data_IF_339608124307
#
_entry.id   IF_339608124307
#
_cell.length_a   1.000
_cell.length_b   1.000
_cell.length_c   1.000
_cell.angle_alpha   90.00
_cell.angle_beta   90.00
_cell.angle_gamma   90.00
#
_symmetry.space_group_name_H-M   'P 1'
#
loop_
_entity.id
_entity.type
_entity.pdbx_description
1 polymer ?
#
# COMPACT_ATOMS: atom_id res chain seq x y z
N UNK A 1 -13.18 -35.49 -11.36
CA UNK A 1 -13.39 -35.35 -12.47
C UNK A 1 -13.05 -35.16 -13.27
N UNK A 2 -12.35 -36.07 -14.70
CA UNK A 2 -11.75 -35.72 -16.04
C UNK A 2 -11.94 -34.59 -16.86
N UNK A 3 -10.74 -33.54 -16.68
CA UNK A 3 -11.38 -32.45 -17.79
C UNK A 3 -10.86 -32.70 -18.78
N UNK A 4 -11.30 -32.76 -20.35
CA UNK A 4 -10.45 -32.62 -21.51
C UNK A 4 -9.80 -31.45 -21.36
N UNK A 5 -8.64 -31.70 -22.05
CA UNK A 5 -8.09 -30.44 -22.20
C UNK A 5 -8.35 -29.19 -22.88
N UNK A 6 -8.30 -30.41 -24.28
CA UNK A 6 -8.86 -29.06 -25.27
C UNK A 6 -10.11 -28.35 -25.34
N UNK A 7 -10.95 -28.55 -24.16
CA UNK A 7 -12.30 -28.01 -24.07
C UNK A 7 -12.56 -27.05 -23.53
N UNK A 8 -11.30 -27.08 -22.28
CA UNK A 8 -11.62 -26.55 -20.84
C UNK A 8 -11.01 -24.93 -20.98
N UNK A 9 -12.05 -24.04 -21.19
CA UNK A 9 -12.05 -22.07 -20.90
C UNK A 9 -11.97 -22.06 -19.49
N UNK A 10 -12.62 -22.81 -18.48
CA UNK A 10 -12.72 -22.26 -17.34
C UNK A 10 -12.69 -23.58 -16.12
N UNK A 11 -11.72 -23.64 -15.13
CA UNK A 11 -11.81 -24.34 -14.17
C UNK A 11 -11.65 -23.40 -12.76
N UNK A 12 -13.52 -24.17 -12.40
CA UNK A 12 -13.45 -23.54 -11.19
C UNK A 12 -13.95 -24.43 -10.14
N UNK A 13 -12.91 -24.47 -9.19
CA UNK A 13 -12.90 -25.30 -8.17
C UNK A 13 -12.37 -24.68 -6.82
N UNK A 14 -13.30 -23.39 -6.92
CA UNK A 14 -13.32 -22.86 -5.41
C UNK A 14 -14.11 -23.44 -4.71
N UNK A 15 -13.79 -23.16 -3.31
CA UNK A 15 -14.68 -23.36 -2.36
C UNK A 15 -15.18 -24.43 -1.98
N UNK A 16 -14.14 -25.87 -2.10
CA UNK A 16 -14.93 -27.46 -2.19
C UNK A 16 -14.16 -28.32 -1.27
N UNK A 17 -13.01 -28.06 -0.14
CA UNK A 17 -12.44 -27.88 0.23
C UNK A 17 -11.28 -28.97 -0.31
N UNK A 18 -10.74 -28.56 -1.52
CA UNK A 18 -8.93 -28.94 -2.38
C UNK A 18 -7.67 -28.85 -1.25
N UNK A 19 -7.66 -30.24 -0.84
CA UNK A 19 -5.97 -29.89 -0.15
C UNK A 19 -4.66 -30.01 -1.26
N UNK A 20 -3.36 -30.03 -0.50
CA UNK A 20 -2.67 -30.25 -1.29
C UNK A 20 -2.02 -29.73 -1.74
N UNK A 21 -0.67 -29.79 -3.43
CA UNK A 21 -0.51 -29.01 -3.94
C UNK A 21 -1.30 -28.50 -5.47
N UNK A 22 -0.94 -27.34 -5.82
CA UNK A 22 -1.58 -27.47 -7.10
C UNK A 22 0.10 -28.14 -8.25
N UNK A 23 -0.55 -29.16 -9.17
CA UNK A 23 -0.09 -29.54 -10.05
C UNK A 23 0.47 -29.15 -10.91
N UNK A 24 1.94 -29.36 -11.09
CA UNK A 24 1.92 -28.84 -12.73
C UNK A 24 1.98 -29.51 -13.87
N UNK A 25 0.85 -30.03 -13.79
CA UNK A 25 0.44 -30.73 -15.25
C UNK A 25 -0.63 -29.52 -15.11
N UNK A 26 -1.35 -28.54 -14.33
CA UNK A 26 -1.94 -26.96 -14.68
C UNK A 26 -1.40 -26.51 -15.91
N UNK A 27 -0.85 -26.43 -16.15
CA UNK A 27 -0.17 -25.72 -17.29
C UNK A 27 -0.06 -25.98 -18.55
N UNK A 28 -0.39 -27.50 -18.68
CA UNK A 28 -1.31 -28.44 -19.74
C UNK A 28 -2.34 -27.79 -20.45
N UNK A 29 -3.25 -27.23 -19.42
CA UNK A 29 -4.80 -26.45 -20.00
C UNK A 29 -4.69 -25.36 -20.10
N UNK A 30 -3.79 -25.10 -21.57
CA UNK A 30 -3.26 -23.96 -22.35
C UNK A 30 -4.56 -23.40 -23.24
N UNK A 31 -6.05 -23.70 -22.86
CA UNK A 31 -6.99 -23.17 -23.28
C UNK A 31 -8.02 -22.44 -22.19
N UNK A 32 -7.30 -22.44 -21.11
CA UNK A 32 -8.16 -21.38 -19.76
C UNK A 32 -7.82 -20.36 -19.87
N UNK A 33 -8.90 -19.67 -19.83
CA UNK A 33 -9.12 -17.90 -19.42
C UNK A 33 -9.21 -17.81 -18.27
N UNK A 34 -9.85 -18.69 -17.33
CA UNK A 34 -10.33 -18.59 -15.80
C UNK A 34 -9.99 -19.17 -14.92
N UNK A 35 -8.75 -19.73 -14.15
CA UNK A 35 -8.62 -20.66 -13.01
C UNK A 35 -8.81 -19.99 -11.54
N UNK A 36 -10.15 -20.82 -10.82
CA UNK A 36 -11.04 -20.64 -9.55
C UNK A 36 -10.17 -21.64 -8.88
N UNK A 37 -9.28 -21.45 -7.27
CA UNK A 37 -8.70 -22.01 -6.80
C UNK A 37 -9.32 -21.56 -5.57
N UNK A 38 -9.71 -20.40 -5.23
CA UNK A 38 -10.07 -19.94 -4.05
C UNK A 38 -10.68 -20.28 -3.00
N UNK A 39 -10.38 -20.15 -1.68
CA UNK A 39 -11.39 -20.63 -0.59
C UNK A 39 -10.97 -22.26 -0.25
N UNK A 40 -9.99 -22.42 -0.52
CA UNK A 40 -9.49 -24.04 0.12
C UNK A 40 -8.58 -24.16 0.63
N UNK A 41 -7.69 -25.55 0.88
CA UNK A 41 -6.48 -26.02 1.67
C UNK A 41 -5.21 -26.03 1.15
N UNK A 42 -5.27 -25.64 -0.04
CA UNK A 42 -4.35 -25.73 -1.36
C UNK A 42 -2.79 -25.32 -0.64
N UNK A 43 -2.06 -26.07 -0.35
CA UNK A 43 -0.56 -25.51 0.00
C UNK A 43 0.46 -25.58 -0.99
N UNK A 44 1.91 -25.53 -0.72
CA UNK A 44 3.37 -25.84 -1.31
C UNK A 44 3.05 -24.20 -2.08
N UNK A 45 3.66 -24.40 -3.09
CA UNK A 45 4.39 -23.40 -4.38
C UNK A 45 3.25 -23.18 -5.47
N UNK A 46 3.63 -21.92 -5.91
CA UNK A 46 3.11 -21.53 -7.22
C UNK A 46 3.67 -22.72 -8.35
N UNK A 47 3.21 -23.41 -9.45
CA UNK A 47 4.12 -24.58 -10.17
C UNK A 47 4.35 -22.95 -11.29
N UNK A 48 6.18 -22.68 -11.79
CA UNK A 48 5.92 -21.78 -12.65
C UNK A 48 5.47 -22.16 -14.24
N UNK A 49 5.16 -23.42 -14.15
CA UNK A 49 4.25 -24.02 -15.17
C UNK A 49 2.64 -23.17 -15.73
N UNK A 50 2.61 -22.96 -14.53
CA UNK A 50 1.27 -22.24 -14.69
C UNK A 50 1.28 -20.72 -15.70
N UNK A 51 2.51 -20.43 -15.97
CA UNK A 51 2.93 -19.68 -16.36
C UNK A 51 2.68 -19.91 -18.12
N UNK A 52 2.62 -20.87 -18.99
CA UNK A 52 1.86 -21.32 -19.93
C UNK A 52 0.55 -21.04 -20.44
N UNK A 53 -0.50 -20.77 -18.62
CA UNK A 53 -1.91 -20.44 -19.59
C UNK A 53 -1.77 -19.20 -19.90
N UNK A 54 -1.32 -18.74 -21.04
CA UNK A 54 -1.13 -17.79 -21.88
C UNK A 54 -2.21 -17.05 -22.08
N UNK A 55 -3.47 -17.65 -22.23
CA UNK A 55 -5.22 -17.18 -22.56
C UNK A 55 -5.44 -16.76 -21.09
N UNK A 56 -4.93 -17.02 -20.23
CA UNK A 56 -5.41 -16.65 -18.93
C UNK A 56 -5.59 -15.00 -18.62
N UNK A 57 -7.38 -15.23 -18.41
CA UNK A 57 -7.73 -13.53 -18.29
C UNK A 57 -7.86 -13.39 -16.46
N UNK A 58 -8.52 -14.30 -15.87
CA UNK A 58 -8.62 -14.65 -14.40
C UNK A 58 -7.87 -15.82 -13.45
N UNK A 59 -6.98 -14.95 -12.38
CA UNK A 59 -6.21 -16.20 -11.58
C UNK A 59 -6.67 -15.73 -10.17
N UNK A 60 -7.62 -16.63 -9.57
CA UNK A 60 -7.99 -16.57 -8.45
C UNK A 60 -7.55 -17.96 -7.74
N UNK A 61 -6.36 -17.44 -6.65
CA UNK A 61 -6.09 -18.77 -5.58
C UNK A 61 -6.24 -17.87 -3.93
N UNK A 62 -6.78 -16.98 -4.12
CA UNK A 62 -6.97 -16.31 -2.99
C UNK A 62 -7.40 -17.33 -1.81
N UNK A 63 -7.20 -17.08 -0.28
CA UNK A 63 -7.93 -17.73 0.58
C UNK A 63 -7.41 -19.25 0.79
N UNK A 64 -6.10 -19.43 0.51
CA UNK A 64 -5.17 -20.54 0.93
C UNK A 64 -4.12 -20.77 1.55
N UNK A 65 -3.20 -21.80 1.69
CA UNK A 65 -2.39 -21.87 2.73
C UNK A 65 -1.04 -21.65 1.42
N UNK A 66 -1.36 -21.58 0.11
CA UNK A 66 0.03 -21.25 -0.77
C UNK A 66 0.93 -20.95 0.10
N UNK A 67 2.62 -21.86 -0.25
CA UNK A 67 3.33 -20.75 0.54
C UNK A 67 4.72 -20.81 -0.53
N UNK A 68 5.66 -20.00 -0.65
CA UNK A 68 7.42 -20.08 -1.34
C UNK A 68 6.86 -18.73 -2.28
N UNK A 69 8.24 -18.26 -3.00
CA UNK A 69 8.03 -16.90 -3.93
C UNK A 69 6.67 -17.34 -5.27
N UNK A 70 6.43 -15.97 -5.72
CA UNK A 70 5.84 -15.81 -6.63
C UNK A 70 6.93 -16.26 -7.84
N UNK A 71 6.33 -16.79 -8.64
CA UNK A 71 6.87 -17.43 -9.98
C UNK A 71 7.14 -16.42 -10.87
N UNK A 72 8.43 -15.52 -11.48
CA UNK A 72 8.40 -15.11 -12.68
C UNK A 72 7.46 -15.30 -13.96
N UNK A 73 7.59 -16.66 -13.93
CA UNK A 73 6.67 -17.22 -15.33
C UNK A 73 5.31 -16.63 -14.98
N UNK A 74 4.58 -16.10 -14.12
CA UNK A 74 3.43 -14.97 -13.80
C UNK A 74 3.29 -13.94 -14.78
N UNK A 75 4.27 -13.51 -15.07
CA UNK A 75 4.39 -12.33 -16.33
C UNK A 75 4.60 -12.46 -17.71
N UNK A 76 4.24 -14.15 -17.83
CA UNK A 76 4.22 -14.79 -19.18
C UNK A 76 2.61 -14.54 -19.32
N UNK A 77 1.87 -14.46 -18.81
CA UNK A 77 0.61 -14.51 -18.86
C UNK A 77 -0.13 -12.90 -19.78
N UNK A 78 0.37 -12.96 -20.84
CA UNK A 78 -0.12 -11.78 -21.90
C UNK A 78 -1.53 -11.12 -21.51
N UNK A 79 -2.77 -12.35 -21.17
CA UNK A 79 -3.59 -11.58 -21.91
C UNK A 79 -4.74 -11.50 -20.11
N UNK A 80 -3.65 -11.63 -18.77
CA UNK A 80 -4.44 -11.42 -17.65
C UNK A 80 -4.96 -9.85 -17.24
N UNK A 81 -5.89 -10.22 -16.58
CA UNK A 81 -6.92 -8.63 -16.36
C UNK A 81 -6.77 -8.79 -14.54
N UNK A 82 -7.20 -9.90 -14.14
CA UNK A 82 -7.14 -9.97 -12.83
C UNK A 82 -6.25 -11.15 -11.78
N UNK A 83 -5.92 -10.28 -11.00
CA UNK A 83 -4.72 -11.65 -10.28
C UNK A 83 -5.33 -11.71 -8.94
N UNK A 84 -5.90 -12.55 -8.00
CA UNK A 84 -5.64 -12.40 -7.01
C UNK A 84 -5.32 -13.55 -5.99
N UNK A 85 -3.95 -13.47 -5.08
CA UNK A 85 -3.24 -14.24 -4.33
C UNK A 85 -3.42 -13.76 -3.10
N UNK A 86 -4.36 -12.83 -2.43
CA UNK A 86 -4.20 -12.57 -1.27
C UNK A 86 -4.59 -13.51 -0.26
N UNK A 87 -4.41 -13.59 1.06
CA UNK A 87 -4.47 -14.41 2.30
C UNK A 87 -4.16 -15.59 1.90
N UNK A 88 -2.82 -15.50 2.05
CA UNK A 88 -1.74 -16.89 1.44
C UNK A 88 -0.76 -16.56 2.50
N UNK A 89 0.26 -17.56 2.10
CA UNK A 89 1.68 -17.70 2.91
C UNK A 89 2.67 -17.47 1.90
N UNK A 90 2.45 -16.72 0.78
CA UNK A 90 3.51 -16.03 -0.21
C UNK A 90 4.57 -16.08 -0.03
N UNK A 91 5.90 -15.66 0.30
CA UNK A 91 7.39 -15.12 0.51
C UNK A 91 7.63 -14.21 -0.77
N UNK A 92 9.36 -14.02 -0.38
CA UNK A 92 10.19 -13.68 -1.33
C UNK A 92 9.46 -12.55 -2.01
N UNK A 93 10.06 -12.01 -2.47
CA UNK A 93 10.51 -10.66 -3.29
C UNK A 93 8.83 -10.75 -4.55
N UNK A 94 8.13 -9.00 -4.68
CA UNK A 94 7.57 -8.92 -5.76
C UNK A 94 8.01 -9.31 -7.15
N UNK A 95 8.36 -10.36 -8.28
CA UNK A 95 9.09 -10.10 -9.16
C UNK A 95 8.57 -9.24 -10.17
N UNK A 96 9.46 -8.74 -10.83
CA UNK A 96 9.55 -7.48 -11.52
C UNK A 96 9.14 -7.76 -13.11
N UNK A 97 9.11 -8.81 -13.36
CA UNK A 97 8.44 -9.94 -14.59
C UNK A 97 6.66 -9.47 -14.48
N UNK A 98 6.03 -9.23 -13.56
CA UNK A 98 5.07 -8.99 -13.44
C UNK A 98 4.36 -7.90 -14.24
N UNK A 99 5.72 -6.71 -14.26
CA UNK A 99 5.43 -5.42 -15.21
C UNK A 99 4.96 -5.72 -16.85
N UNK A 100 4.92 -6.84 -17.52
CA UNK A 100 4.86 -7.58 -18.56
C UNK A 100 3.36 -8.04 -18.48
N UNK A 101 3.00 -7.81 -17.66
CA UNK A 101 1.01 -8.03 -17.77
C UNK A 101 0.56 -6.64 -18.14
N UNK A 102 0.26 -5.89 -19.47
CA UNK A 102 0.12 -4.74 -19.58
C UNK A 102 -1.50 -4.41 -20.09
N UNK A 103 -2.70 -5.71 -19.70
CA UNK A 103 -3.52 -5.65 -19.50
C UNK A 103 -3.87 -5.69 -17.83
N UNK A 104 -2.98 -5.62 -17.10
CA UNK A 104 -3.47 -6.07 -15.77
C UNK A 104 -4.07 -4.82 -15.06
N UNK A 105 -5.30 -5.10 -14.50
CA UNK A 105 -6.62 -3.81 -14.17
C UNK A 105 -6.12 -4.14 -12.49
N UNK A 106 -6.17 -5.35 -12.38
CA UNK A 106 -6.68 -5.96 -10.26
C UNK A 106 -5.32 -6.85 -9.77
N UNK A 107 -4.73 -6.54 -9.08
CA UNK A 107 -3.47 -6.93 -8.49
C UNK A 107 -3.48 -7.01 -6.85
N UNK A 108 -4.25 -8.09 -6.25
CA UNK A 108 -4.28 -8.17 -5.11
C UNK A 108 -3.52 -9.11 -4.24
N UNK A 109 -2.16 -8.63 -3.66
CA UNK A 109 -1.81 -9.91 -2.73
C UNK A 109 -1.15 -9.47 -1.36
N UNK A 110 -2.07 -8.32 -0.73
CA UNK A 110 -2.34 -8.43 0.85
C UNK A 110 -2.69 -9.57 1.59
N UNK A 111 -2.35 -9.19 2.79
CA UNK A 111 -2.10 -10.37 3.37
C UNK A 111 -1.49 -11.47 3.08
N UNK A 112 -0.52 -11.35 3.18
CA UNK A 112 1.05 -12.74 2.42
C UNK A 112 2.15 -12.55 3.38
N UNK A 113 3.15 -12.86 2.79
CA UNK A 113 4.73 -12.75 3.64
C UNK A 113 5.77 -11.86 2.28
N UNK A 114 5.36 -11.26 1.88
CA UNK A 114 6.28 -11.14 0.76
C UNK A 114 7.30 -9.34 1.42
N UNK A 115 8.19 -9.66 1.03
CA UNK A 115 9.27 -8.76 1.30
C UNK A 115 9.91 -8.08 -0.34
N UNK A 116 11.12 -7.28 0.49
CA UNK A 116 11.15 -6.18 -0.71
C UNK A 116 10.96 -5.10 -1.17
N UNK A 117 11.28 -5.00 -2.41
CA UNK A 117 10.62 -3.62 -3.32
C UNK A 117 9.06 -3.65 -3.66
N UNK A 118 8.77 -2.87 -3.67
CA UNK A 118 7.57 -2.96 -4.98
C UNK A 118 8.13 -2.36 -6.53
N UNK A 119 8.16 -3.11 -7.19
CA UNK A 119 8.79 -3.16 -8.42
C UNK A 119 8.49 -1.72 -9.62
N UNK A 120 9.05 -1.08 -9.89
CA UNK A 120 8.51 0.49 -10.96
C UNK A 120 8.12 -0.18 -12.18
N UNK A 121 8.39 -1.58 -12.11
CA UNK A 121 7.58 -1.86 -13.54
C UNK A 121 6.29 -2.40 -13.28
N UNK A 122 5.59 -2.95 -12.26
CA UNK A 122 4.50 -3.33 -11.21
C UNK A 122 3.74 -2.27 -11.76
N UNK A 123 4.04 -0.84 -10.84
CA UNK A 123 3.44 0.38 -10.39
C UNK A 123 3.43 1.20 -12.21
N UNK A 124 4.02 0.73 -12.61
CA UNK A 124 4.17 1.31 -14.45
C UNK A 124 2.88 0.84 -15.49
N UNK A 125 2.53 0.35 -14.67
CA UNK A 125 0.94 -1.05 -15.60
C UNK A 125 -0.19 0.07 -15.75
N UNK A 126 -0.21 0.34 -17.18
CA UNK A 126 -0.96 1.58 -17.59
C UNK A 126 -2.73 1.52 -17.68
N UNK A 127 -2.81 0.32 -17.04
CA UNK A 127 -4.29 -0.70 -17.29
C UNK A 127 -4.29 -1.10 -16.08
N UNK A 128 -3.63 -0.99 -14.62
CA UNK A 128 -3.30 -0.99 -13.35
C UNK A 128 -4.32 0.14 -12.70
N UNK A 129 -5.41 -0.46 -12.23
CA UNK A 129 -6.27 0.14 -11.44
C UNK A 129 -6.83 -0.24 -9.77
N UNK A 130 -6.43 -1.31 -9.95
CA UNK A 130 -5.96 -1.68 -8.09
C UNK A 130 -5.27 -2.37 -7.64
N UNK A 131 -4.74 -1.87 -6.67
CA UNK A 131 -3.20 -2.46 -6.27
C UNK A 131 -3.35 -2.16 -4.41
N UNK A 132 -3.86 -3.81 -3.94
CA UNK A 132 -3.67 -4.04 -2.82
C UNK A 132 -2.11 -5.33 -2.47
N UNK A 133 -1.65 -4.16 -1.43
CA UNK A 133 -0.31 -5.10 -1.36
C UNK A 133 -0.25 -4.62 0.64
N UNK A 134 -1.13 -4.54 1.16
CA UNK A 134 -1.23 -4.04 2.51
C UNK A 134 -1.09 -5.68 3.33
N UNK A 135 -0.78 -5.36 4.83
CA UNK A 135 -0.33 -6.76 5.53
C UNK A 135 0.56 -7.22 4.56
N UNK A 136 1.87 -7.05 4.30
CA UNK A 136 2.71 -7.71 4.28
C UNK A 136 4.33 -7.76 4.86
N UNK A 137 5.58 -7.84 4.37
CA UNK A 137 6.88 -7.46 5.02
C UNK A 137 7.55 -6.66 4.04
N UNK A 138 7.32 -5.89 3.04
CA UNK A 138 8.00 -5.25 2.22
C UNK A 138 8.73 -3.87 3.28
N UNK A 139 10.03 -4.16 2.77
CA UNK A 139 10.77 -3.43 3.36
C UNK A 139 11.82 -2.48 2.92
N UNK A 140 12.14 -2.27 1.70
CA UNK A 140 12.76 -1.47 0.95
C UNK A 140 11.92 0.10 0.24
N UNK A 141 12.56 0.90 -0.37
CA UNK A 141 12.11 2.43 -0.79
C UNK A 141 11.19 2.09 -1.98
N UNK A 142 9.98 3.27 -1.99
CA UNK A 142 9.38 2.95 -3.21
C UNK A 142 10.15 4.03 -4.03
N UNK A 143 9.79 3.24 -4.88
CA UNK A 143 10.75 4.38 -6.02
C UNK A 143 9.63 5.28 -6.62
N UNK A 144 10.32 6.43 -7.04
CA UNK A 144 9.65 7.79 -7.09
C UNK A 144 9.15 7.46 -8.42
N UNK A 145 9.34 6.70 -9.65
CA UNK A 145 8.13 6.28 -10.58
C UNK A 145 6.82 5.98 -10.21
N UNK A 146 6.81 5.68 -9.26
CA UNK A 146 4.82 5.26 -8.68
C UNK A 146 4.30 6.51 -8.83
N UNK A 147 4.61 8.05 -8.56
CA UNK A 147 4.13 9.25 -8.73
C UNK A 147 3.92 9.51 -10.29
N UNK A 148 4.14 8.94 -11.22
CA UNK A 148 3.56 8.80 -12.99
C UNK A 148 3.13 7.70 -12.98
N UNK A 149 2.70 7.02 -12.42
CA UNK A 149 1.75 5.92 -12.94
C UNK A 149 0.07 6.50 -12.50
N UNK A 150 -0.31 5.51 -13.08
CA UNK A 150 -1.95 5.65 -13.77
C UNK A 150 -2.86 5.88 -11.99
N UNK A 151 -2.22 5.13 -10.91
CA UNK A 151 -3.15 4.79 -9.66
C UNK A 151 -3.63 5.77 -9.67
N UNK A 152 -4.55 5.42 -8.46
CA UNK A 152 -5.26 6.59 -7.75
C UNK A 152 -5.03 6.50 -6.60
N UNK A 153 -3.57 7.30 -6.23
CA UNK A 153 -2.74 7.06 -4.57
C UNK A 153 -3.81 7.62 -3.49
N UNK A 154 -4.61 8.50 -3.84
CA UNK A 154 -5.21 9.26 -3.00
C UNK A 154 -6.58 8.78 -2.57
N UNK A 155 -6.71 7.26 -2.83
CA UNK A 155 -8.12 6.52 -2.84
C UNK A 155 -7.55 5.27 -2.14
N UNK A 156 -8.20 5.14 -1.27
CA UNK A 156 -7.87 3.45 -0.54
C UNK A 156 -8.62 2.61 -1.04
N UNK A 157 -9.38 2.96 -2.23
CA UNK A 157 -10.41 1.69 -2.76
C UNK A 157 -9.30 1.51 -3.82
N UNK A 158 -8.37 1.73 -4.35
CA UNK A 158 -7.75 1.45 -5.60
C UNK A 158 -6.41 1.27 -5.32
N UNK A 159 -6.06 1.41 -3.98
CA UNK A 159 -4.32 1.73 -3.87
C UNK A 159 -4.72 1.39 -2.42
N UNK A 160 -3.44 -0.08 -1.58
CA UNK A 160 -3.32 -0.09 0.12
C UNK A 160 -2.42 -0.64 0.03
N UNK A 161 -1.56 -0.04 1.04
CA UNK A 161 -0.22 -0.40 1.24
C UNK A 161 0.43 -0.62 2.99
N UNK A 162 -0.66 -0.20 3.77
CA UNK A 162 -0.39 -0.16 4.93
C UNK A 162 0.11 -1.89 5.56
N UNK A 163 0.51 -1.07 6.68
CA UNK A 163 0.96 -2.27 7.34
C UNK A 163 1.96 -3.34 6.49
N UNK A 164 3.24 -2.40 6.31
CA UNK A 164 4.35 -2.91 5.89
C UNK A 164 5.85 -2.48 6.66
N UNK A 165 6.76 -2.96 6.24
CA UNK A 165 8.02 -2.56 6.98
C UNK A 165 9.22 -1.16 5.64
N UNK A 166 8.07 -0.78 5.14
CA UNK A 166 8.87 0.36 4.20
C UNK A 166 9.43 1.70 4.33
N UNK A 167 10.45 1.46 4.36
CA UNK A 167 11.55 2.52 4.48
C UNK A 167 11.30 3.96 3.82
N UNK A 168 11.47 4.86 5.02
CA UNK A 168 11.52 6.76 4.03
C UNK A 168 13.24 6.66 3.25
N UNK A 169 13.34 7.28 2.41
CA UNK A 169 12.60 8.64 2.16
C UNK A 169 10.95 8.06 0.94
N UNK A 170 10.16 8.27 0.97
CA UNK A 170 8.92 8.08 0.45
C UNK A 170 8.78 9.48 -0.41
N UNK A 171 8.25 8.60 -1.83
CA UNK A 171 7.74 9.42 -2.85
C UNK A 171 6.64 10.24 -2.62
N UNK A 172 6.94 11.87 -2.91
CA UNK A 172 5.66 12.96 -1.98
C UNK A 172 4.38 13.11 -2.75
N UNK A 173 3.63 11.57 -3.77
CA UNK A 173 2.72 11.46 -4.30
C UNK A 173 1.84 10.24 -3.37
N UNK A 174 3.00 9.16 -2.77
CA UNK A 174 2.04 8.36 -1.72
C UNK A 174 2.47 8.43 -0.23
N UNK A 175 3.39 9.54 -0.10
CA UNK A 175 3.65 9.67 1.28
C UNK A 175 2.76 9.68 2.23
N UNK A 176 1.46 10.46 2.02
CA UNK A 176 0.64 10.44 2.89
C UNK A 176 -0.56 9.65 2.98
N UNK A 177 -0.31 8.48 2.46
CA UNK A 177 -1.36 7.16 1.54
C UNK A 177 -1.12 6.01 2.26
N UNK A 178 0.49 5.97 2.72
CA UNK A 178 1.13 5.17 2.53
C UNK A 178 0.44 4.01 4.15
N UNK A 179 -0.56 4.57 5.13
CA UNK A 179 -0.88 4.42 6.17
C UNK A 179 0.63 3.80 7.48
N UNK A 180 0.16 2.79 8.08
CA UNK A 180 1.18 2.66 9.15
C UNK A 180 2.09 1.75 8.14
N UNK A 181 3.33 1.95 9.10
CA UNK A 181 4.59 1.14 8.45
C UNK A 181 5.49 0.77 9.70
N UNK A 182 5.94 -0.59 9.79
CA UNK A 182 7.21 -0.73 10.78
C UNK A 182 8.60 -0.64 10.18
N UNK A 183 8.65 1.05 10.67
CA UNK A 183 10.41 1.39 10.22
C UNK A 183 11.33 0.92 11.42
N UNK A 184 11.19 0.05 11.83
CA UNK A 184 11.86 -0.17 13.30
C UNK A 184 13.47 -0.82 12.77
N UNK A 185 13.72 -1.27 11.42
CA UNK A 185 14.45 -2.27 11.18
C UNK A 185 15.04 -1.19 9.62
N UNK A 186 14.48 0.25 9.60
CA UNK A 186 15.15 0.71 8.70
C UNK A 186 16.35 1.42 9.28
N UNK A 187 17.41 1.18 8.49
CA UNK A 187 19.00 2.08 9.04
C UNK A 187 18.60 3.07 8.95
N UNK A 188 19.22 3.85 10.02
CA UNK A 188 19.11 5.26 10.11
C UNK A 188 20.14 6.22 9.10
N UNK A 189 21.17 5.71 9.12
CA UNK A 189 21.68 5.71 7.65
C UNK A 189 21.37 6.56 6.64
N UNK A 190 19.96 6.37 5.92
CA UNK A 190 19.36 6.87 5.19
C UNK A 190 19.08 8.53 5.84
N UNK A 191 19.24 8.67 6.90
CA UNK A 191 19.25 10.10 7.64
C UNK A 191 20.51 10.97 7.81
N UNK A 192 21.38 10.14 7.80
CA UNK A 192 22.71 10.08 8.40
C UNK A 192 23.68 11.27 6.93
N UNK A 193 23.18 11.41 5.63
CA UNK A 193 24.07 13.00 5.17
C UNK A 193 23.70 14.50 6.09
N UNK A 194 23.07 14.32 6.94
CA UNK A 194 22.93 15.59 7.50
C UNK A 194 22.28 16.51 6.76
N UNK A 195 21.33 16.38 5.84
CA UNK A 195 20.90 17.31 4.68
C UNK A 195 19.32 17.39 5.46
N UNK A 196 19.19 18.35 5.88
CA UNK A 196 18.04 18.90 6.38
C UNK A 196 16.59 18.79 5.36
N UNK A 197 15.54 18.43 5.54
CA UNK A 197 14.35 18.88 4.31
C UNK A 197 14.96 19.96 3.39
N UNK A 198 14.78 19.75 1.80
CA UNK A 198 15.25 20.98 0.78
C UNK A 198 13.91 21.64 1.43
N UNK A 199 13.20 21.37 1.58
CA UNK A 199 11.85 22.61 1.73
C UNK A 199 10.85 22.17 3.28
N UNK A 200 10.06 23.68 3.69
CA UNK A 200 8.99 23.02 4.50
C UNK A 200 8.27 22.28 3.99
N UNK A 201 7.23 21.55 4.75
CA UNK A 201 6.31 20.40 4.04
C UNK A 201 5.07 20.40 5.22
N UNK A 202 3.82 20.08 5.21
CA UNK A 202 3.12 19.78 6.36
C UNK A 202 2.15 18.73 5.35
N UNK A 203 2.16 17.50 6.39
CA UNK A 203 1.52 16.09 5.95
C UNK A 203 0.49 15.99 6.09
N UNK A 204 0.03 15.28 5.10
CA UNK A 204 -1.64 15.25 5.72
C UNK A 204 -1.63 14.30 7.24
N UNK A 205 -2.52 15.06 8.17
CA UNK A 205 -2.98 14.00 9.41
C UNK A 205 -3.21 12.58 9.18
N UNK A 206 -2.57 11.98 10.13
CA UNK A 206 -2.94 9.92 10.37
C UNK A 206 -2.94 9.86 11.71
N UNK A 207 -3.94 9.06 11.66
CA UNK A 207 -5.12 8.71 10.66
C UNK A 207 -6.11 9.51 10.66
N UNK A 208 -6.82 9.98 9.57
CA UNK A 208 -7.66 10.68 9.31
C UNK A 208 -8.85 10.59 8.42
N UNK A 209 -10.31 9.98 8.74
CA UNK A 209 -10.37 10.50 10.34
C UNK A 209 -10.05 9.52 10.97
N UNK A 210 -10.40 10.31 12.14
CA UNK A 210 -9.71 9.61 13.66
C UNK A 210 -10.29 9.72 14.60
N UNK A 211 -9.99 9.16 15.95
CA UNK A 211 -10.68 8.65 17.03
C UNK A 211 -9.36 7.80 17.99
N UNK A 212 -9.53 8.83 19.13
CA UNK A 212 -10.02 10.18 19.19
C UNK A 212 -8.67 10.87 18.84
N UNK A 213 -7.38 10.79 18.76
CA UNK A 213 -6.35 11.31 18.33
C UNK A 213 -5.70 11.16 16.46
N UNK A 214 -5.13 12.18 16.58
CA UNK A 214 -3.86 11.93 15.16
C UNK A 214 -2.87 12.72 15.10
N UNK A 215 -1.65 12.46 14.15
CA UNK A 215 -0.25 12.19 14.03
C UNK A 215 -0.46 13.80 12.87
N UNK A 216 -0.14 15.18 13.12
CA UNK A 216 0.75 15.93 12.26
C UNK A 216 1.72 15.74 12.09
N UNK A 217 2.35 15.39 11.10
CA UNK A 217 4.21 15.35 10.94
C UNK A 217 4.20 16.74 9.81
N UNK A 218 5.66 17.04 10.06
CA UNK A 218 5.98 17.98 8.71
C UNK A 218 7.64 18.24 9.37
N UNK A 219 7.99 18.66 7.95
CA UNK A 219 9.89 18.71 7.51
C UNK A 219 10.18 19.96 7.55
N UNK A 220 11.05 20.54 8.36
CA UNK A 220 11.52 21.64 8.16
C UNK A 220 12.95 21.73 7.87
N UNK A 221 13.51 22.70 6.61
CA UNK A 221 14.42 22.50 6.29
C UNK A 221 15.66 23.50 6.96
N UNK A 222 14.97 24.10 8.10
CA UNK A 222 16.37 24.88 8.63
C UNK A 222 15.73 25.34 9.88
N UNK A 223 16.43 25.55 11.26
CA UNK A 223 15.56 25.58 12.35
C UNK A 223 15.30 26.75 12.42
N UNK A 224 13.72 26.96 12.84
CA UNK A 224 12.57 27.77 12.52
C UNK A 224 11.82 27.97 14.08
N UNK A 225 11.11 29.06 13.78
CA UNK A 225 9.74 29.44 14.52
C UNK A 225 8.24 28.75 13.78
N UNK A 226 7.86 27.30 15.01
CA UNK A 226 6.67 26.95 14.44
C UNK A 226 5.73 27.25 15.19
N UNK A 227 4.33 27.50 14.79
CA UNK A 227 3.38 27.93 14.63
C UNK A 227 1.99 26.38 14.39
N UNK A 228 1.25 26.07 15.13
CA UNK A 228 0.44 24.70 14.54
C UNK A 228 -0.74 25.14 15.54
N UNK A 229 -2.00 25.32 14.69
CA UNK A 229 -3.23 25.59 15.52
C UNK A 229 -4.42 24.64 14.77
N UNK A 230 -5.06 24.60 15.44
CA UNK A 230 -6.44 23.76 15.00
C UNK A 230 -7.22 24.81 15.70
N UNK A 231 -8.34 24.56 14.03
CA UNK A 231 -9.48 25.56 13.92
C UNK A 231 -10.81 24.95 13.73
N UNK A 232 -11.72 25.03 14.35
CA UNK A 232 -13.23 24.62 13.78
C UNK A 232 -13.71 25.47 12.50
N UNK A 233 -14.37 24.51 11.95
CA UNK A 233 -15.19 25.33 10.42
C UNK A 233 -15.89 26.72 10.58
N UNK A 234 -15.97 27.13 11.59
CA UNK A 234 -16.37 28.76 12.17
C UNK A 234 -15.65 29.47 12.37
N UNK A 235 -13.64 29.22 11.95
CA UNK A 235 -12.36 29.50 11.86
C UNK A 235 -11.82 30.20 13.33
N UNK A 236 -12.50 29.60 14.61
CA UNK A 236 -12.24 29.44 15.77
C UNK A 236 -11.50 28.68 15.95
N UNK A 237 -10.19 29.80 16.69
CA UNK A 237 -9.29 28.23 17.71
C UNK A 237 -9.14 27.63 18.52
N UNK A 238 -9.45 26.25 18.26
CA UNK A 238 -9.96 25.07 19.11
C UNK A 238 -8.74 24.82 19.91
N UNK A 239 -7.66 25.14 20.07
CA UNK A 239 -6.04 24.99 20.43
C UNK A 239 -4.94 25.31 19.90
N UNK A 240 -3.69 25.44 20.34
CA UNK A 240 -2.81 25.61 19.61
C UNK A 240 -1.59 24.82 20.62
N UNK A 241 -1.03 23.28 19.27
CA UNK A 241 -0.07 21.99 19.45
C UNK A 241 1.40 22.60 19.42
N UNK A 242 1.58 23.68 18.26
CA UNK A 242 3.35 23.87 18.67
C UNK A 242 3.59 25.61 18.97
N UNK A 243 3.91 26.19 19.71
CA UNK A 243 4.32 27.36 19.33
C UNK A 243 5.63 27.60 20.16
N UNK A 244 6.99 27.14 19.21
CA UNK A 244 8.45 27.20 19.52
C UNK A 244 9.34 27.06 18.73
N UNK A 245 10.65 27.19 18.56
CA UNK A 245 11.39 27.10 17.75
C UNK A 245 11.56 25.79 17.88
N UNK A 246 11.76 24.75 16.31
CA UNK A 246 12.30 23.52 16.29
C UNK A 246 13.13 23.73 15.46
N UNK A 247 14.21 22.53 15.86
CA UNK A 247 15.36 22.29 14.72
C UNK A 247 14.68 21.50 13.40
N UNK A 248 15.69 22.02 12.33
CA UNK A 248 15.57 21.38 11.16
C UNK A 248 15.44 19.58 11.13
N UNK A 249 14.51 19.41 10.30
CA UNK A 249 14.57 17.24 10.06
C UNK A 249 12.94 17.37 10.88
N UNK A 250 12.62 16.06 10.54
CA UNK A 250 11.31 15.84 10.47
C UNK A 250 10.16 15.83 12.15
N UNK A 251 9.49 16.61 12.39
CA UNK A 251 9.24 16.79 13.35
C UNK A 251 7.44 16.28 12.98
N UNK A 252 6.74 15.70 14.08
CA UNK A 252 5.44 15.32 14.90
C UNK A 252 4.68 15.61 16.25
N UNK A 253 3.61 15.96 15.93
CA UNK A 253 2.39 16.32 17.14
C UNK A 253 1.59 15.82 17.14
N UNK A 254 1.01 15.11 18.06
CA UNK A 254 -0.34 14.64 18.25
C UNK A 254 -1.43 15.39 18.84
N UNK A 255 -2.33 15.15 18.22
CA UNK A 255 -3.77 15.39 18.34
C UNK A 255 -4.63 15.04 18.71
N UNK A 256 -5.04 15.27 20.42
CA UNK A 256 -5.51 14.10 21.04
C UNK A 256 -7.41 14.56 20.75
N UNK A 257 -7.87 15.66 20.14
CA UNK A 257 -8.74 15.72 19.83
C UNK A 257 -9.31 16.44 21.22
N UNK A 258 -8.68 17.34 21.84
CA UNK A 258 -8.99 18.51 22.74
C UNK A 258 -8.56 19.40 22.26
N UNK A 259 -9.86 20.86 23.13
CA UNK A 259 -9.26 21.87 23.35
C UNK A 259 -8.36 22.42 24.29
N UNK A 260 -7.78 23.58 24.12
CA UNK A 260 -7.20 24.59 25.16
C UNK A 260 -6.94 24.15 26.74
N UNK A 261 -8.48 23.82 27.25
CA UNK A 261 -8.75 23.41 28.24
C UNK A 261 -8.66 22.28 29.03
N UNK A 262 -7.97 21.02 27.64
CA UNK A 262 -8.19 19.64 27.97
C UNK A 262 -9.63 19.17 28.17
N UNK A 263 -10.48 19.73 27.19
CA UNK A 263 -11.95 18.73 27.39
C UNK A 263 -11.64 18.71 26.49
N UNK A 264 -12.66 17.73 25.58
CA UNK A 264 -13.04 17.12 24.32
C UNK A 264 -13.96 17.46 23.86
N UNK A 265 -14.03 17.71 22.72
CA UNK A 265 -13.95 18.77 21.08
C UNK A 265 -15.37 18.09 20.84
N UNK A 266 -15.93 18.70 20.15
CA UNK A 266 -17.43 17.42 19.56
C UNK A 266 -17.18 16.92 17.95
N UNK A 267 -17.40 15.87 17.82
CA UNK A 267 -17.51 15.28 16.46
C UNK A 267 -17.40 15.82 15.35
N UNK A 268 -16.71 15.93 14.42
CA UNK A 268 -16.51 17.14 13.02
C UNK A 268 -15.62 17.31 12.77
N UNK A 269 -15.34 18.37 11.53
CA UNK A 269 -14.69 18.64 10.66
C UNK A 269 -13.63 19.91 11.23
N UNK A 270 -12.29 19.72 11.57
CA UNK A 270 -11.29 20.63 11.92
C UNK A 270 -10.36 20.88 10.81
N UNK A 271 -9.37 22.17 10.86
CA UNK A 271 -8.39 21.95 10.19
C UNK A 271 -7.05 22.66 10.73
N UNK A 272 -5.66 21.97 10.82
CA UNK A 272 -4.88 22.70 11.16
C UNK A 272 -4.31 23.65 9.92
N UNK A 273 -3.82 24.41 10.91
CA UNK A 273 -2.29 25.70 10.64
C UNK A 273 -1.29 25.47 10.43
N UNK A 274 -0.59 25.27 9.78
CA UNK A 274 0.82 24.85 10.06
C UNK A 274 1.86 26.45 9.61
N UNK A 275 2.65 27.50 10.45
CA UNK A 275 2.50 28.36 10.15
C UNK A 275 3.86 28.27 10.34
N UNK A 276 5.13 28.83 9.41
CA UNK A 276 6.92 29.19 9.77
C UNK A 276 7.18 30.44 9.07
N UNK A 277 8.26 30.97 9.11
CA UNK A 277 8.64 32.57 8.56
C UNK A 277 8.56 32.14 7.01
N UNK A 278 8.22 30.88 5.70
CA UNK A 278 8.90 30.75 4.63
C UNK A 278 7.54 30.06 4.26
N UNK A 279 6.85 29.56 5.05
CA UNK A 279 5.25 28.47 4.71
C UNK A 279 4.55 28.72 5.79
N UNK A 280 3.16 29.12 4.60
CA UNK A 280 1.77 28.63 5.54
C UNK A 280 0.83 27.31 4.65
N UNK A 281 0.62 26.56 5.56
CA UNK A 281 -0.37 25.46 5.00
C UNK A 281 -1.37 24.84 6.11
N UNK A 282 -2.18 24.39 5.51
CA UNK A 282 -3.34 23.38 6.28
C UNK A 282 -4.25 22.57 5.89
N UNK A 283 -4.42 21.53 6.32
CA UNK A 283 -5.23 20.47 6.63
C UNK A 283 -6.54 20.23 6.87
N UNK A 284 -7.48 19.14 6.44
CA UNK A 284 -8.47 18.76 7.00
C UNK A 284 -8.07 18.05 7.90
N UNK A 285 -8.96 17.85 9.39
CA UNK A 285 -8.94 16.81 9.81
C UNK A 285 -10.71 16.28 10.52
N UNK A 286 -10.62 14.86 10.35
CA UNK A 286 -12.09 14.93 10.54
C UNK A 286 -12.19 13.65 12.03
N UNK A 287 -12.92 14.21 13.05
CA UNK A 287 -13.31 13.82 13.82
C UNK A 287 -14.06 12.53 14.42
N UNK A 288 -13.70 11.47 14.49
CA UNK A 288 -15.28 10.65 14.42
C UNK A 288 -15.20 10.22 16.18
N UNK A 289 -16.69 9.95 16.74
CA UNK A 289 -16.57 9.32 18.14
C UNK A 289 -17.75 8.23 18.52
#
# INVERSE_FOLDING_TARGET
QCYMIENTDTLNLGNIGLTGSIPIDIGKLTNLTHLYLYDNELSGEIPSELGALIKLEHLYLYNNNISGDLPPNLGDLENLTQMYLYSNELSGEIPSELGALLNLEQLFLHNNQLTGAVPPEVTGLNMLHYLYLNDNRLDQNIDESICTSFLEWDNSIYFNIYNNSLCPPYPFCVEDYLGYQDTINCSQDLFSNGEAPIKYKLYNPFPNPFNPSTTLSYDLSKSTHVNILIYDIMGRVVTRLVNKQENAGRQSILWDGTNQDGESVASGVYYSLFETVDLRSSKKLILLK
#
